data_IF_156123286093
#
_entry.id   IF_156123286093
#
_cell.length_a   1.000
_cell.length_b   1.000
_cell.length_c   1.000
_cell.angle_alpha   90.00
_cell.angle_beta   90.00
_cell.angle_gamma   90.00
#
_symmetry.space_group_name_H-M   'P 1'
#
loop_
_entity.id
_entity.type
_entity.pdbx_description
1 polymer ?
#
# COMPACT_ATOMS: atom_id res chain seq x y z
N UNK A 1 -9.09 -12.96 -29.08
CA UNK A 1 -10.32 -12.94 -29.38
C UNK A 1 -11.51 -13.00 -28.38
N UNK A 2 -10.68 -13.24 -26.78
CA UNK A 2 -11.58 -13.29 -26.24
C UNK A 2 -12.14 -12.40 -25.12
N UNK A 3 -10.46 -11.40 -25.12
CA UNK A 3 -11.02 -10.22 -24.55
C UNK A 3 -11.70 -8.80 -25.45
N UNK A 4 -12.49 -8.38 -24.33
CA UNK A 4 -13.22 -6.97 -24.98
C UNK A 4 -13.01 -5.61 -25.12
N UNK A 5 -12.10 -4.96 -23.44
CA UNK A 5 -11.37 -4.12 -23.44
C UNK A 5 -9.99 -3.52 -24.23
N UNK A 6 -9.44 -4.63 -23.97
CA UNK A 6 -8.04 -4.59 -24.69
C UNK A 6 -7.70 -5.56 -26.02
N UNK A 7 -6.98 -4.58 -26.81
CA UNK A 7 -6.20 -5.22 -27.83
C UNK A 7 -5.36 -5.49 -28.15
N UNK A 8 -4.45 -6.06 -29.04
CA UNK A 8 -3.22 -5.86 -29.17
C UNK A 8 -2.61 -4.62 -29.79
N UNK A 9 -1.45 -4.25 -29.10
CA UNK A 9 -0.81 -2.73 -29.63
C UNK A 9 -1.40 -2.37 -28.11
N UNK A 10 -2.03 -2.18 -27.22
CA UNK A 10 -2.38 -1.50 -26.18
C UNK A 10 -1.24 -1.83 -24.85
N UNK A 11 -0.91 -0.62 -24.55
CA UNK A 11 0.00 -0.11 -23.37
C UNK A 11 -1.05 -0.33 -22.03
N UNK A 12 -0.47 -1.44 -21.10
CA UNK A 12 -1.36 -1.68 -20.24
C UNK A 12 -0.32 -2.13 -18.90
N UNK A 13 -1.55 -1.77 -17.51
CA UNK A 13 -0.57 -2.25 -16.41
C UNK A 13 -1.55 -3.21 -15.99
N UNK A 14 -0.80 -4.74 -15.49
CA UNK A 14 -1.85 -5.85 -15.11
C UNK A 14 -1.51 -5.36 -12.91
N UNK A 15 -2.72 -5.99 -12.95
CA UNK A 15 -3.90 -5.32 -11.49
C UNK A 15 -3.05 -6.54 -10.79
N UNK A 16 -2.45 -6.19 -9.79
CA UNK A 16 -2.47 -7.39 -8.47
C UNK A 16 -3.34 -9.01 -8.66
N UNK A 17 -4.41 -8.46 -8.42
CA UNK A 17 -5.78 -10.07 -8.92
C UNK A 17 -6.23 -9.75 -10.37
N UNK A 18 -6.86 -10.74 -10.55
CA UNK A 18 -7.17 -11.06 -11.55
C UNK A 18 -8.65 -11.49 -11.07
N UNK A 19 -9.74 -11.22 -11.51
CA UNK A 19 -11.54 -11.39 -11.34
C UNK A 19 -12.16 -11.51 -12.42
N UNK A 20 -13.57 -12.34 -11.86
CA UNK A 20 -14.18 -12.83 -12.30
C UNK A 20 -15.20 -11.60 -13.05
N UNK A 21 -15.63 -10.54 -11.57
CA UNK A 21 -16.85 -9.30 -12.29
C UNK A 21 -17.60 -10.01 -11.52
N UNK A 22 -18.54 -11.31 -11.67
CA UNK A 22 -19.66 -11.36 -11.52
C UNK A 22 -20.28 -12.34 -10.37
N UNK A 23 -18.88 -12.70 -9.74
CA UNK A 23 -19.32 -13.61 -8.33
C UNK A 23 -19.70 -13.18 -7.18
N UNK A 24 -20.29 -13.76 -6.34
CA UNK A 24 -20.92 -12.75 -5.25
C UNK A 24 -19.87 -11.89 -4.53
N UNK A 25 -18.83 -12.52 -4.41
CA UNK A 25 -17.62 -11.43 -4.03
C UNK A 25 -17.12 -10.16 -4.46
N UNK A 26 -16.98 -10.41 -6.13
CA UNK A 26 -16.94 -9.51 -6.81
C UNK A 26 -17.74 -8.54 -7.10
N UNK A 27 -19.03 -8.53 -6.97
CA UNK A 27 -20.26 -7.63 -7.12
C UNK A 27 -20.14 -6.85 -6.15
N UNK A 28 -19.45 -7.54 -5.17
CA UNK A 28 -19.00 -6.33 -3.86
C UNK A 28 -18.12 -5.57 -2.98
N UNK A 29 -17.34 -5.76 -4.57
CA UNK A 29 -15.95 -4.91 -4.13
C UNK A 29 -14.80 -5.90 -3.38
N UNK A 30 -15.64 -7.46 -3.60
CA UNK A 30 -14.47 -8.35 -2.59
C UNK A 30 -13.37 -9.23 -3.89
N UNK A 31 -12.53 -8.20 -4.09
CA UNK A 31 -12.26 -9.18 -5.63
C UNK A 31 -10.99 -10.15 -5.42
N UNK A 32 -10.30 -9.56 -4.24
CA UNK A 32 -9.57 -10.63 -3.57
C UNK A 32 -9.78 -12.31 -3.13
N UNK A 33 -11.11 -12.43 -3.18
CA UNK A 33 -12.02 -13.73 -2.79
C UNK A 33 -12.65 -13.98 -3.74
N UNK A 34 -11.96 -13.41 -4.99
CA UNK A 34 -13.17 -14.24 -6.45
C UNK A 34 -13.05 -15.67 -6.35
N UNK A 35 -14.28 -16.40 -7.23
CA UNK A 35 -13.82 -17.60 -6.86
C UNK A 35 -13.45 -18.39 -8.19
N UNK A 36 -13.01 -17.51 -9.36
CA UNK A 36 -12.27 -17.57 -10.37
C UNK A 36 -10.98 -17.16 -10.50
N UNK A 37 -10.87 -16.63 -9.33
CA UNK A 37 -9.27 -15.00 -9.78
C UNK A 37 -8.81 -15.23 -7.99
N UNK A 38 -8.51 -13.70 -7.69
CA UNK A 38 -8.17 -13.09 -6.31
C UNK A 38 -6.56 -12.92 -7.32
N UNK A 39 -5.56 -13.26 -6.07
CA UNK A 39 -4.75 -13.38 -6.12
C UNK A 39 -3.96 -14.37 -6.58
N UNK A 40 -3.98 -14.29 -8.11
CA UNK A 40 -3.76 -15.44 -8.73
C UNK A 40 -2.42 -15.08 -9.67
N UNK A 41 -1.84 -14.21 -9.93
CA UNK A 41 -0.12 -13.96 -10.95
C UNK A 41 0.62 -13.78 -9.78
N UNK A 42 1.97 -15.07 -10.40
CA UNK A 42 2.77 -14.83 -9.13
C UNK A 42 2.61 -16.04 -8.07
N UNK A 43 1.56 -16.67 -7.92
CA UNK A 43 0.74 -17.38 -6.80
C UNK A 43 0.34 -18.54 -7.31
N UNK A 44 -0.37 -18.77 -7.79
CA UNK A 44 -1.10 -19.97 -8.58
C UNK A 44 -0.51 -20.14 -9.77
N UNK A 45 -0.32 -19.10 -10.79
CA UNK A 45 0.16 -19.25 -12.02
C UNK A 45 1.42 -18.57 -12.02
N UNK A 46 2.68 -18.53 -13.01
CA UNK A 46 3.67 -17.86 -13.11
C UNK A 46 3.49 -16.05 -13.05
N UNK A 47 4.39 -15.27 -12.32
CA UNK A 47 4.25 -14.08 -12.42
C UNK A 47 5.02 -13.32 -13.40
N UNK A 48 5.09 -11.56 -13.10
CA UNK A 48 5.60 -10.83 -13.89
C UNK A 48 6.83 -10.27 -14.36
N UNK A 49 7.95 -11.60 -13.34
CA UNK A 49 9.33 -11.65 -13.47
C UNK A 49 9.87 -11.58 -14.85
N UNK A 50 9.44 -11.77 -15.84
CA UNK A 50 9.93 -12.51 -16.85
C UNK A 50 9.60 -11.81 -18.14
N UNK A 51 9.82 -11.89 -19.61
CA UNK A 51 9.87 -11.42 -20.60
C UNK A 51 8.15 -10.97 -20.84
N UNK A 52 7.20 -12.39 -20.69
CA UNK A 52 6.23 -12.51 -21.37
C UNK A 52 5.28 -12.94 -20.03
N UNK A 53 4.26 -12.62 -20.20
CA UNK A 53 3.22 -12.52 -18.89
C UNK A 53 2.08 -13.13 -19.72
N UNK A 54 0.99 -14.16 -19.08
CA UNK A 54 0.16 -14.56 -19.14
C UNK A 54 -1.08 -13.99 -18.01
N UNK A 55 -2.01 -13.07 -18.52
CA UNK A 55 -2.75 -12.52 -17.43
C UNK A 55 -4.24 -12.96 -17.51
N UNK A 56 -4.52 -14.15 -17.13
CA UNK A 56 -6.19 -14.21 -16.65
C UNK A 56 -6.97 -13.45 -16.67
N UNK A 57 -8.25 -13.82 -17.11
CA UNK A 57 -9.37 -12.68 -17.23
C UNK A 57 -9.35 -11.10 -17.63
N UNK A 58 -8.35 -11.28 -18.69
CA UNK A 58 -7.49 -9.89 -18.75
C UNK A 58 -8.45 -8.93 -18.68
N UNK A 59 -9.32 -8.68 -19.06
CA UNK A 59 -10.55 -7.49 -19.63
C UNK A 59 -10.72 -6.86 -17.68
N UNK A 60 -10.93 -7.68 -17.02
CA UNK A 60 -10.41 -6.90 -15.27
C UNK A 60 -9.71 -6.92 -14.93
N UNK A 61 -7.98 -7.84 -15.55
CA UNK A 61 -7.09 -8.28 -14.65
C UNK A 61 -6.16 -7.06 -15.23
N UNK A 62 -6.56 -6.53 -16.39
CA UNK A 62 -5.48 -5.15 -16.76
C UNK A 62 -6.41 -3.60 -17.32
N UNK A 63 -5.02 -2.79 -16.92
CA UNK A 63 -6.48 -1.35 -16.88
C UNK A 63 -5.63 -0.52 -18.23
N UNK A 64 -5.55 -0.08 -18.65
CA UNK A 64 -5.08 1.12 -20.58
C UNK A 64 -4.45 2.29 -19.90
N UNK A 65 -3.12 2.01 -20.00
CA UNK A 65 -2.40 3.19 -19.30
C UNK A 65 -2.79 4.75 -21.18
N UNK A 66 -2.79 5.38 -20.19
CA UNK A 66 -3.56 6.82 -20.74
C UNK A 66 -2.17 7.34 -21.38
N UNK A 67 -2.43 8.14 -22.48
CA UNK A 67 -1.28 8.38 -23.95
C UNK A 67 -0.57 9.17 -22.72
N UNK A 68 -0.96 10.33 -21.64
CA UNK A 68 -0.05 11.57 -20.82
C UNK A 68 1.05 10.45 -20.00
N UNK A 69 0.55 9.14 -19.70
CA UNK A 69 1.23 8.38 -19.15
C UNK A 69 2.27 7.26 -19.31
N UNK A 70 3.76 7.43 -18.36
CA UNK A 70 4.83 6.85 -18.90
C UNK A 70 3.98 5.02 -18.43
N UNK A 71 5.01 3.87 -18.50
CA UNK A 71 5.05 2.69 -17.86
C UNK A 71 5.63 2.80 -16.18
N UNK A 72 6.29 3.80 -15.58
CA UNK A 72 6.83 4.53 -14.52
C UNK A 72 6.29 4.97 -13.61
N UNK A 73 4.81 5.72 -14.68
CA UNK A 73 3.67 6.34 -14.24
C UNK A 73 2.98 5.69 -12.72
N UNK A 74 2.63 4.40 -13.71
CA UNK A 74 1.22 3.72 -13.35
C UNK A 74 2.22 1.91 -12.40
N UNK A 75 3.16 2.30 -12.44
CA UNK A 75 4.34 0.88 -12.13
C UNK A 75 3.30 0.08 -10.63
N UNK A 76 3.26 1.66 -9.36
CA UNK A 76 3.26 1.13 -8.33
C UNK A 76 1.29 0.82 -8.42
N UNK A 77 0.45 0.72 -9.49
CA UNK A 77 -0.72 0.49 -9.73
C UNK A 77 -0.66 -1.03 -10.06
N UNK A 78 0.09 -1.70 -10.45
CA UNK A 78 0.08 -3.32 -9.96
C UNK A 78 -0.05 -4.24 -8.36
N UNK A 79 0.15 -3.38 -7.73
CA UNK A 79 0.06 -3.92 -6.35
C UNK A 79 0.18 -2.62 -4.71
N UNK A 80 1.35 -2.08 -4.87
CA UNK A 80 1.65 -1.23 -3.66
C UNK A 80 0.54 -0.37 -3.56
N UNK A 81 0.61 0.45 -4.92
CA UNK A 81 -0.67 1.74 -4.44
C UNK A 81 -2.25 1.21 -4.41
N UNK A 82 -2.73 0.51 -4.62
CA UNK A 82 -4.12 0.01 -4.33
C UNK A 82 -3.80 -0.34 -2.71
N UNK A 83 -2.95 -1.28 -3.05
CA UNK A 83 -2.22 -1.67 -1.39
C UNK A 83 -2.62 -0.77 0.20
N UNK A 84 -1.98 0.20 -0.66
CA UNK A 84 -1.99 1.81 0.21
C UNK A 84 -3.39 2.53 0.21
N UNK A 85 -3.86 2.78 -1.12
CA UNK A 85 -5.45 3.16 -1.25
C UNK A 85 -6.76 2.23 -0.32
N UNK A 86 -6.00 0.74 -0.27
CA UNK A 86 -7.26 0.08 0.61
C UNK A 86 -7.01 0.17 2.33
N UNK A 87 -5.81 0.17 2.37
CA UNK A 87 -5.33 0.82 3.64
C UNK A 87 -5.61 1.64 4.28
N UNK A 88 -6.02 2.85 3.74
CA UNK A 88 -6.25 3.96 4.15
C UNK A 88 -8.14 4.04 3.87
N UNK A 89 -8.63 3.66 2.84
CA UNK A 89 -10.12 3.16 3.37
C UNK A 89 -10.64 2.30 4.48
N UNK A 90 -9.74 1.29 5.01
CA UNK A 90 -10.10 0.75 6.06
C UNK A 90 -10.23 1.10 7.35
N UNK A 91 -9.20 2.67 7.19
CA UNK A 91 -8.96 2.95 8.67
C UNK A 91 -10.16 4.10 8.58
N UNK A 92 -10.66 4.43 7.62
CA UNK A 92 -12.30 5.13 7.59
C UNK A 92 -11.97 6.81 7.98
N UNK A 93 -10.69 6.79 7.07
CA UNK A 93 -9.99 8.31 7.73
C UNK A 93 -11.47 9.32 6.94
N UNK A 94 -11.42 10.74 7.99
CA UNK A 94 -12.24 11.84 7.79
C UNK A 94 -11.60 13.09 7.92
N UNK A 95 -12.16 14.21 7.33
CA UNK A 95 -11.59 15.29 6.88
C UNK A 95 -10.87 15.92 8.34
N UNK A 96 -9.94 16.22 8.22
CA UNK A 96 -9.47 16.60 9.82
C UNK A 96 -8.89 15.91 10.68
N UNK A 97 -9.03 14.07 10.37
CA UNK A 97 -8.43 13.70 11.59
C UNK A 97 -7.10 13.71 11.20
N UNK A 98 -6.03 13.21 12.72
CA UNK A 98 -4.97 12.91 12.72
C UNK A 98 -4.58 11.37 12.58
N UNK A 99 -4.13 11.54 11.50
CA UNK A 99 -3.51 9.37 10.65
C UNK A 99 -2.24 9.19 11.28
N UNK A 100 -2.08 8.21 12.05
CA UNK A 100 -0.69 7.39 12.11
C UNK A 100 -0.67 6.68 11.13
N UNK A 101 0.49 6.19 10.48
CA UNK A 101 1.34 5.05 9.79
C UNK A 101 2.24 4.20 10.37
N UNK A 102 2.13 2.86 10.93
CA UNK A 102 3.26 2.87 11.09
C UNK A 102 3.89 1.94 10.26
N UNK A 103 5.24 1.72 9.40
CA UNK A 103 6.01 1.57 8.74
C UNK A 103 6.16 2.70 7.43
N UNK A 104 7.90 3.18 7.56
CA UNK A 104 7.58 3.28 6.09
C UNK A 104 8.71 3.07 5.04
N UNK A 105 7.88 2.02 4.88
CA UNK A 105 8.19 0.95 3.33
C UNK A 105 7.03 1.71 2.20
N UNK A 106 7.40 0.62 1.32
CA UNK A 106 6.67 1.20 -0.06
C UNK A 106 5.07 0.89 0.37
N UNK A 107 4.19 0.37 0.84
CA UNK A 107 3.12 0.01 1.17
C UNK A 107 2.31 1.15 2.36
N UNK A 108 3.35 1.79 3.16
CA UNK A 108 3.68 2.98 4.57
C UNK A 108 3.03 4.09 3.61
N UNK A 109 4.31 4.25 2.85
CA UNK A 109 4.64 5.49 1.93
C UNK A 109 3.31 5.42 0.84
N UNK A 110 2.55 4.52 0.19
CA UNK A 110 1.28 4.61 -0.80
C UNK A 110 -0.30 4.80 0.23
N UNK A 111 -0.04 4.59 1.49
CA UNK A 111 -1.07 4.41 2.53
C UNK A 111 -0.71 5.76 2.90
N UNK A 112 0.35 6.47 3.39
CA UNK A 112 0.33 7.97 3.97
C UNK A 112 0.26 8.89 2.49
N UNK A 113 0.44 8.67 0.66
CA UNK A 113 -0.16 9.46 -0.25
C UNK A 113 -1.66 9.41 -0.48
N UNK A 114 -2.17 8.01 -0.31
CA UNK A 114 -3.44 7.61 -0.35
C UNK A 114 -4.26 8.46 0.59
N UNK A 115 -4.18 8.51 1.92
CA UNK A 115 -4.47 8.93 3.20
C UNK A 115 -4.99 10.79 2.65
N UNK A 116 -3.76 11.42 2.14
CA UNK A 116 -3.78 12.63 2.27
C UNK A 116 -5.47 12.78 1.29
N UNK A 117 -5.89 11.72 0.71
CA UNK A 117 -6.96 11.88 -0.73
C UNK A 117 -8.51 12.48 0.44
N UNK A 118 -8.24 12.09 1.45
CA UNK A 118 -9.39 11.56 2.73
C UNK A 118 -9.03 13.17 3.80
N UNK A 119 -8.21 14.15 3.38
CA UNK A 119 -8.30 15.26 3.92
C UNK A 119 -7.83 15.18 5.18
N UNK A 120 -6.90 14.61 5.91
CA UNK A 120 -6.76 14.57 7.20
C UNK A 120 -5.72 15.83 7.89
N UNK A 121 -5.97 16.05 9.10
CA UNK A 121 -5.46 17.37 9.41
C UNK A 121 -3.63 17.43 9.71
N UNK A 122 -3.40 16.07 10.08
CA UNK A 122 -1.86 16.15 10.27
C UNK A 122 -2.03 14.10 9.65
N UNK A 123 -0.82 13.74 9.29
CA UNK A 123 0.01 12.36 9.11
C UNK A 123 1.32 12.10 9.97
N UNK A 124 1.13 11.33 10.77
CA UNK A 124 2.07 11.06 11.46
C UNK A 124 3.23 9.66 10.61
N UNK A 125 4.16 9.51 10.13
CA UNK A 125 4.91 8.55 9.88
C UNK A 125 5.60 7.97 11.38
N UNK A 126 5.84 6.34 10.95
CA UNK A 126 6.33 6.55 12.55
C UNK A 126 7.11 5.18 11.30
N UNK A 127 8.53 4.91 11.87
CA UNK A 127 9.29 3.69 11.38
C UNK A 127 10.73 4.02 12.70
N UNK A 128 11.71 2.97 12.48
CA UNK A 128 12.82 3.40 12.99
C UNK A 128 14.36 3.82 11.83
N UNK A 129 14.04 4.04 11.06
CA UNK A 129 15.46 4.57 10.12
C UNK A 129 14.93 5.86 9.77
N UNK A 130 16.18 7.14 9.67
CA UNK A 130 15.28 8.69 10.02
C UNK A 130 15.33 9.07 8.60
N UNK A 131 16.51 8.18 7.29
CA UNK A 131 16.25 8.23 6.09
C UNK A 131 15.19 7.61 5.68
N UNK A 132 14.01 7.63 5.79
CA UNK A 132 12.66 6.61 5.51
C UNK A 132 11.25 7.75 5.88
N UNK A 133 11.72 8.58 7.16
CA UNK A 133 10.83 9.35 7.54
C UNK A 133 11.39 10.58 6.57
N UNK A 134 12.33 10.92 6.79
CA UNK A 134 12.92 12.03 6.41
C UNK A 134 11.95 12.31 4.45
N UNK A 135 12.59 10.77 3.99
CA UNK A 135 11.48 10.44 2.34
C UNK A 135 10.13 10.83 2.52
N UNK A 136 9.54 10.37 3.35
CA UNK A 136 7.87 10.35 3.59
C UNK A 136 7.43 12.33 4.01
N UNK A 137 8.39 13.08 4.70
CA UNK A 137 8.52 14.57 4.84
C UNK A 137 8.85 15.19 3.54
N UNK A 138 9.84 14.83 3.02
CA UNK A 138 10.74 15.64 1.33
C UNK A 138 9.51 15.71 0.37
N UNK A 139 8.54 14.20 0.51
CA UNK A 139 7.72 14.26 -0.50
C UNK A 139 6.18 14.95 -0.10
N UNK A 140 5.77 15.54 0.85
CA UNK A 140 4.91 15.95 1.71
C UNK A 140 3.76 14.70 2.29
N UNK A 141 4.09 13.50 2.27
CA UNK A 141 3.88 12.21 2.58
C UNK A 141 3.31 12.73 3.70
N UNK A 142 3.87 13.07 4.99
CA UNK A 142 3.64 12.98 6.11
C UNK A 142 3.76 14.42 6.45
N UNK A 143 2.95 14.72 8.03
CA UNK A 143 3.80 16.14 8.49
C UNK A 143 4.89 16.01 9.39
N UNK A 144 4.84 15.11 10.09
CA UNK A 144 5.48 14.67 11.54
C UNK A 144 5.68 13.27 10.74
N UNK A 145 7.46 13.16 11.63
CA UNK A 145 8.13 11.61 11.70
C UNK A 145 8.40 11.45 13.39
N UNK A 146 8.49 10.38 13.50
CA UNK A 146 9.04 9.83 14.63
C UNK A 146 9.36 8.60 14.72
N UNK A 147 11.01 8.67 15.11
CA UNK A 147 11.86 7.68 15.29
C UNK A 147 11.59 6.91 16.52
N UNK A 148 11.58 5.37 15.97
CA UNK A 148 10.92 4.37 17.43
C UNK A 148 11.73 3.73 18.24
N UNK A 149 13.02 4.19 17.57
CA UNK A 149 14.25 3.56 18.23
C UNK A 149 15.15 4.85 18.90
N UNK A 150 14.32 6.23 18.66
CA UNK A 150 14.94 7.07 19.51
C UNK A 150 14.16 7.86 20.18
N UNK A 151 12.54 7.82 20.02
CA UNK A 151 11.41 8.59 20.72
C UNK A 151 10.49 7.52 21.11
N UNK A 152 9.87 7.86 22.69
CA UNK A 152 8.38 6.73 22.78
C UNK A 152 7.07 7.08 21.97
N UNK A 153 7.11 6.59 21.15
CA UNK A 153 6.12 6.74 20.21
C UNK A 153 4.81 7.08 20.96
N UNK A 154 4.26 6.38 22.16
CA UNK A 154 2.85 6.55 22.60
C UNK A 154 2.82 8.29 23.14
N UNK A 155 3.77 8.45 23.74
CA UNK A 155 3.85 9.34 24.26
C UNK A 155 3.79 10.57 23.19
N UNK A 156 4.53 10.57 22.17
CA UNK A 156 4.35 11.52 21.31
C UNK A 156 3.57 11.82 19.93
N UNK A 157 2.80 10.56 19.87
CA UNK A 157 1.87 10.82 19.42
C UNK A 157 0.44 11.62 20.37
N UNK A 158 0.76 11.00 21.62
CA UNK A 158 -0.43 11.83 22.84
C UNK A 158 0.30 13.33 22.68
N UNK A 159 1.67 13.37 22.97
CA UNK A 159 1.88 15.20 22.65
C UNK A 159 0.82 15.76 21.40
N UNK A 160 1.11 15.07 20.53
CA UNK A 160 0.79 15.84 19.15
C UNK A 160 -0.82 15.35 18.94
N UNK A 161 -1.36 15.21 19.78
CA UNK A 161 -2.98 14.92 19.76
C UNK A 161 -3.83 15.43 20.73
N UNK A 162 -2.71 16.48 21.91
CA UNK A 162 -3.38 17.05 23.32
C UNK A 162 -3.83 15.67 24.16
N UNK A 163 -3.25 14.40 24.34
CA UNK A 163 -3.41 13.68 25.16
C UNK A 163 -4.68 12.48 24.89
N UNK A 164 -5.01 12.83 23.70
CA UNK A 164 -6.36 11.73 23.22
C UNK A 164 -6.21 10.94 22.41
N UNK A 165 -4.59 10.45 21.62
CA UNK A 165 -4.35 9.94 20.38
C UNK A 165 -5.17 10.12 18.86
N UNK A 166 -4.25 9.20 18.32
CA UNK A 166 -4.84 9.18 16.83
C UNK A 166 -6.45 8.36 16.49
N UNK A 167 -6.81 9.63 15.61
CA UNK A 167 -7.88 9.38 14.72
C UNK A 167 -8.06 7.51 13.94
N UNK A 168 -6.88 7.50 13.68
CA UNK A 168 -6.85 6.71 12.80
C UNK A 168 -5.23 6.06 12.48
N UNK A 169 -5.27 4.53 12.62
CA UNK A 169 -3.81 3.72 12.75
C UNK A 169 -3.91 3.31 11.15
N UNK A 170 -2.74 3.48 10.17
CA UNK A 170 -2.59 2.07 9.56
C UNK A 170 -1.28 1.34 9.80
N UNK A 171 -1.82 0.11 10.09
CA UNK A 171 -0.25 -0.46 10.44
C UNK A 171 0.14 -1.40 8.88
N UNK A 172 1.79 -0.97 8.77
CA UNK A 172 2.00 -0.87 7.50
C UNK A 172 3.37 -1.84 7.31
N UNK A 173 3.90 -2.04 9.09
CA UNK A 173 4.90 -2.66 9.10
C UNK A 173 5.14 -3.89 9.29
N UNK A 174 3.74 -4.74 9.59
CA UNK A 174 3.67 -6.47 10.14
C UNK A 174 5.19 -6.86 11.10
N UNK A 175 5.57 -6.24 12.41
CA UNK A 175 6.83 -6.30 12.89
C UNK A 175 6.50 -6.53 14.43
N UNK A 176 7.61 -6.90 14.98
CA UNK A 176 6.93 -7.86 16.31
C UNK A 176 6.47 -5.84 16.92
N UNK A 177 6.05 -5.97 18.08
CA UNK A 177 5.39 -4.57 18.87
C UNK A 177 4.73 -3.65 18.25
N UNK A 178 4.80 -3.34 16.60
CA UNK A 178 4.16 -2.80 15.75
C UNK A 178 2.55 -3.13 15.76
N UNK A 179 1.81 -4.41 16.02
CA UNK A 179 0.40 -3.95 16.54
C UNK A 179 -0.08 -4.15 17.61
N UNK A 180 0.76 -4.54 18.50
CA UNK A 180 0.60 -3.12 20.47
C UNK A 180 0.88 -2.05 20.14
N UNK A 181 1.45 -1.33 19.65
CA UNK A 181 1.38 0.10 19.10
C UNK A 181 0.70 0.64 18.94
N UNK A 182 -0.15 0.15 17.44
CA UNK A 182 -1.40 0.62 17.04
C UNK A 182 -2.95 0.59 17.78
N UNK A 183 -2.87 -0.66 18.75
CA UNK A 183 -3.67 0.36 19.42
C UNK A 183 -3.96 1.07 20.78
N UNK A 184 -2.06 1.48 21.76
CA UNK A 184 -1.64 2.12 22.33
C UNK A 184 -1.58 3.44 22.11
N UNK A 185 -1.59 3.61 20.29
CA UNK A 185 -1.73 5.19 20.01
C UNK A 185 -3.29 5.51 19.82
N UNK A 186 -3.78 4.98 18.93
CA UNK A 186 -4.95 4.32 18.90
C UNK A 186 -5.88 5.62 20.19
N UNK A 187 -7.08 6.77 19.90
CA UNK A 187 -7.81 7.28 20.54
C UNK A 187 -8.68 6.10 21.18
N UNK A 188 -9.88 6.30 22.22
CA UNK A 188 -11.04 5.56 22.04
C UNK A 188 -12.08 5.56 20.59
N UNK A 189 -12.53 4.64 19.95
CA UNK A 189 -13.29 4.61 19.30
C UNK A 189 -12.57 5.36 18.28
N UNK A 190 -11.13 4.85 17.84
CA UNK A 190 -10.67 5.01 16.79
C UNK A 190 -10.76 3.62 15.70
N UNK A 191 -10.41 3.74 14.35
CA UNK A 191 -10.03 2.73 13.53
C UNK A 191 -9.10 2.20 13.20
N UNK A 192 -8.19 1.02 13.35
CA UNK A 192 -7.12 0.53 13.42
C UNK A 192 -6.99 -0.49 12.08
N UNK A 193 -6.61 0.42 10.85
CA UNK A 193 -5.97 -0.95 9.56
C UNK A 193 -5.17 -1.35 9.78
N UNK A 194 -5.26 -2.80 9.57
CA UNK A 194 -4.03 -4.04 9.35
C UNK A 194 -3.46 -4.28 8.32
N UNK A 195 -2.55 -3.23 7.46
CA UNK A 195 -2.94 -3.77 6.27
C UNK A 195 -1.19 -4.52 6.12
N UNK A 196 -0.60 -4.75 7.02
CA UNK A 196 1.24 -5.86 6.58
C UNK A 196 0.14 -7.01 7.20
N UNK A 197 0.88 -7.94 6.63
CA UNK A 197 0.91 -9.28 6.90
C UNK A 197 1.97 -9.74 7.88
N UNK A 198 1.58 -10.55 8.76
CA UNK A 198 2.19 -10.93 10.18
C UNK A 198 2.82 -12.34 9.48
N UNK A 199 3.90 -12.77 9.93
CA UNK A 199 4.06 -14.10 9.98
C UNK A 199 3.42 -15.20 11.36
N UNK A 200 3.89 -14.39 12.78
CA UNK A 200 3.04 -14.75 13.55
C UNK A 200 1.54 -14.27 14.28
N UNK A 201 0.77 -15.15 14.69
CA UNK A 201 -0.18 -14.95 15.31
C UNK A 201 0.05 -13.74 16.36
N UNK A 202 -0.51 -12.69 16.21
CA UNK A 202 -0.81 -11.50 17.04
C UNK A 202 -1.90 -11.09 17.99
N UNK A 203 -1.71 -11.44 19.46
CA UNK A 203 -2.73 -11.08 20.72
C UNK A 203 -3.18 -9.88 20.63
N UNK A 204 -5.01 -10.01 20.88
CA UNK A 204 -5.48 -8.67 21.27
C UNK A 204 -5.65 -8.87 22.81
N UNK A 205 -5.38 -7.87 23.65
CA UNK A 205 -4.97 -7.76 25.17
C UNK A 205 -6.52 -7.53 25.43
N UNK A 206 -7.60 -8.19 25.02
CA UNK A 206 -8.89 -7.40 25.51
C UNK A 206 -8.69 -6.75 27.08
N UNK A 207 -8.39 -7.42 27.78
CA UNK A 207 -8.55 -6.69 29.42
C UNK A 207 -8.01 -5.08 29.10
N UNK A 208 -6.58 -5.17 28.45
CA UNK A 208 -6.07 -3.08 28.40
C UNK A 208 -6.74 -2.61 27.48
N UNK A 209 -7.20 -2.99 26.44
CA UNK A 209 -7.94 -2.48 25.36
C UNK A 209 -10.04 -1.89 25.55
N UNK A 210 -10.19 -2.99 26.45
CA UNK A 210 -11.38 -3.32 26.70
C UNK A 210 -12.58 -1.52 26.58
N UNK A 211 -12.08 -0.77 27.30
CA UNK A 211 -12.61 0.39 27.28
C UNK A 211 -12.19 1.31 26.53
N UNK A 212 -11.36 1.04 25.32
CA UNK A 212 -11.49 1.97 23.96
C UNK A 212 -12.34 1.80 22.70
N UNK A 213 -12.93 0.74 23.26
CA UNK A 213 -14.07 0.39 21.89
C UNK A 213 -13.64 1.06 20.35
N UNK A 214 -12.38 -0.27 20.26
CA UNK A 214 -11.69 -0.17 18.70
C UNK A 214 -12.00 -0.84 17.82
N UNK A 215 -12.24 -0.12 16.48
CA UNK A 215 -12.82 -1.10 15.37
C UNK A 215 -11.38 -1.53 14.85
N UNK A 216 -11.22 -2.88 14.60
CA UNK A 216 -9.87 -3.15 13.49
C UNK A 216 -10.75 -4.13 12.48
N UNK A 217 -9.70 -3.76 11.57
CA UNK A 217 -9.96 -4.02 10.01
C UNK A 217 -8.80 -4.72 9.24
N UNK A 218 -8.79 -5.76 8.85
CA UNK A 218 -7.98 -6.23 7.75
C UNK A 218 -8.14 -6.96 6.80
N UNK A 219 -6.73 -6.99 5.47
CA UNK A 219 -7.44 -8.17 4.67
C UNK A 219 -6.30 -8.18 3.49
N UNK A 220 -6.22 -8.76 2.68
CA UNK A 220 -5.75 -8.65 1.48
C UNK A 220 -6.54 -7.43 0.84
N UNK A 221 -5.64 -6.69 0.07
CA UNK A 221 -6.18 -5.89 -1.00
C UNK A 221 -7.42 -6.29 -2.15
N UNK A 222 -8.79 -5.36 -2.28
CA UNK A 222 -9.47 -5.40 -3.11
C UNK A 222 -9.19 -4.90 -4.15
N UNK A 223 -8.68 -4.77 -5.05
CA UNK A 223 -7.53 -4.16 -6.14
C UNK A 223 -8.36 -3.77 -7.54
N UNK A 224 -10.13 -3.58 -7.44
CA UNK A 224 -10.76 -3.15 -8.18
C UNK A 224 -10.88 -1.53 -8.24
N UNK A 225 -10.34 -0.81 -7.88
CA UNK A 225 -10.26 0.58 -8.54
C UNK A 225 -8.39 1.03 -8.83
N UNK A 226 -8.12 0.34 -9.74
CA UNK A 226 -6.84 0.16 -10.65
C UNK A 226 -7.49 1.61 -11.77
N UNK A 227 -8.24 1.32 -12.24
CA UNK A 227 -8.44 2.79 -12.71
C UNK A 227 -8.83 3.89 -12.38
N UNK A 228 -9.31 4.28 -11.60
CA UNK A 228 -9.69 5.31 -10.73
C UNK A 228 -8.38 5.39 -10.02
N UNK A 229 -7.07 4.77 -9.57
CA UNK A 229 -5.66 5.15 -8.95
C UNK A 229 -4.71 5.52 -10.35
N UNK A 230 -5.27 4.91 -11.79
CA UNK A 230 -4.61 5.07 -12.77
C UNK A 230 -5.11 6.77 -13.08
N UNK A 231 -6.45 7.02 -13.10
CA UNK A 231 -6.86 8.13 -13.10
C UNK A 231 -6.37 9.13 -12.19
N UNK A 232 -6.06 9.31 -10.63
CA UNK A 232 -5.43 10.16 -9.85
C UNK A 232 -4.32 10.65 -10.27
N UNK A 233 -3.74 9.56 -11.06
CA UNK A 233 -2.31 9.88 -11.07
C UNK A 233 -2.05 10.86 -12.30
N UNK A 234 -3.19 10.06 -13.51
CA UNK A 234 -3.33 10.84 -14.62
C UNK A 234 -3.55 12.77 -14.55
N UNK A 235 -4.72 13.22 -13.52
CA UNK A 235 -4.89 14.40 -13.21
C UNK A 235 -3.52 14.80 -12.25
N UNK A 236 -2.65 14.30 -11.90
CA UNK A 236 -1.61 14.23 -10.97
C UNK A 236 -1.73 14.61 -9.55
N UNK A 237 -2.90 14.13 -9.14
CA UNK A 237 -3.25 13.71 -7.80
C UNK A 237 -2.76 13.13 -6.88
N UNK A 238 -2.26 12.21 -7.68
CA UNK A 238 -1.55 11.00 -6.84
C UNK A 238 0.55 10.84 -7.80
N UNK A 239 1.07 10.79 -7.27
CA UNK A 239 2.70 10.40 -7.76
C UNK A 239 3.79 9.41 -6.79
N UNK A 240 3.25 8.19 -7.50
CA UNK A 240 4.31 7.27 -7.23
C UNK A 240 5.60 7.24 -7.66
N UNK A 241 5.55 7.93 -8.03
CA UNK A 241 7.33 7.72 -9.39
C UNK A 241 8.34 7.83 -7.99
N UNK A 242 8.47 8.92 -7.10
CA UNK A 242 9.45 8.96 -6.35
C UNK A 242 9.80 7.36 -5.48
N UNK A 243 8.99 6.16 -5.43
CA UNK A 243 9.23 5.16 -4.64
C UNK A 243 10.21 4.01 -5.71
N UNK A 244 9.87 4.56 -6.90
CA UNK A 244 11.17 4.02 -8.23
C UNK A 244 12.10 4.33 -8.26
N UNK A 245 13.11 3.96 -7.19
CA UNK A 245 14.08 4.90 -7.52
C UNK A 245 15.79 3.94 -8.09
N UNK A 246 15.66 2.62 -8.42
CA UNK A 246 16.88 2.13 -9.05
C UNK A 246 15.96 1.18 -10.21
N UNK A 247 17.09 1.41 -11.14
CA UNK A 247 16.56 0.37 -12.33
C UNK A 247 17.31 -0.37 -12.52
N UNK A 248 16.82 -1.97 -13.03
CA UNK A 248 17.67 -3.06 -13.10
C UNK A 248 17.46 -3.70 -14.54
N UNK A 249 18.15 -4.83 -15.24
CA UNK A 249 17.92 -5.55 -15.92
C UNK A 249 17.24 -7.09 -15.95
N UNK A 250 16.63 -7.90 -16.31
CA UNK A 250 16.18 -8.90 -15.68
C UNK A 250 17.15 -9.95 -15.67
N UNK A 251 18.25 -10.17 -16.26
CA UNK A 251 19.50 -10.67 -16.32
C UNK A 251 20.11 -10.63 -14.78
N UNK A 252 19.37 -8.89 -14.16
CA UNK A 252 20.16 -9.13 -12.92
C UNK A 252 19.36 -9.43 -11.70
N UNK A 253 17.96 -9.94 -12.14
CA UNK A 253 17.04 -10.06 -10.89
C UNK A 253 17.40 -10.80 -9.79
N UNK A 254 18.28 -11.69 -9.48
CA UNK A 254 19.30 -12.42 -8.59
C UNK A 254 19.68 -11.00 -7.29
N UNK A 255 20.82 -10.36 -8.37
CA UNK A 255 20.99 -9.21 -7.43
C UNK A 255 20.19 -8.57 -6.86
N UNK A 256 19.04 -8.13 -7.59
CA UNK A 256 17.80 -6.98 -7.34
C UNK A 256 17.49 -7.70 -5.91
N UNK A 257 17.00 -9.28 -5.71
CA UNK A 257 16.76 -9.85 -4.60
C UNK A 257 17.49 -9.87 -3.36
N UNK A 258 18.71 -9.77 -3.29
CA UNK A 258 20.06 -9.62 -2.52
C UNK A 258 19.75 -7.92 -2.20
N UNK A 259 19.82 -6.80 -2.96
CA UNK A 259 20.07 -5.64 -2.49
C UNK A 259 18.81 -4.99 -2.38
N UNK A 260 17.25 -5.82 -2.51
CA UNK A 260 16.46 -5.56 -1.43
C UNK A 260 16.69 -5.99 -0.16
N UNK A 261 16.56 -7.16 -0.26
CA UNK A 261 16.40 -7.48 1.45
C UNK A 261 17.60 -6.70 2.42
N UNK A 262 18.64 -6.34 1.71
CA UNK A 262 19.24 -5.14 2.88
C UNK A 262 19.12 -3.66 2.66
N UNK A 263 18.36 -3.53 1.67
CA UNK A 263 18.29 -2.03 1.12
C UNK A 263 19.03 -1.64 0.48
N UNK A 264 20.10 -1.93 0.14
CA UNK A 264 21.26 -1.30 -0.38
C UNK A 264 20.98 0.24 -0.91
N UNK A 265 21.93 1.09 -0.41
CA UNK A 265 21.66 2.61 -1.33
C UNK A 265 20.50 3.11 -1.15
N UNK A 266 19.76 2.55 -0.28
CA UNK A 266 18.43 3.72 0.42
C UNK A 266 17.10 2.86 -0.95
N UNK A 267 17.36 1.98 -1.19
CA UNK A 267 16.57 0.87 -2.05
C UNK A 267 15.16 1.17 -1.87
N UNK A 268 14.30 1.72 -2.00
CA UNK A 268 13.18 1.47 -1.74
C UNK A 268 11.94 0.56 -2.68
N UNK A 269 12.23 0.62 -3.93
CA UNK A 269 11.43 -0.09 -5.17
C UNK A 269 12.43 -0.21 -6.09
N UNK A 270 12.52 -1.23 -6.74
CA UNK A 270 13.16 -1.38 -7.83
C UNK A 270 12.36 -1.42 -9.12
N UNK A 271 12.40 -1.41 -10.17
CA UNK A 271 12.43 -1.48 -11.31
C UNK A 271 12.93 -2.41 -12.32
N UNK A 272 12.40 -3.39 -12.83
CA UNK A 272 12.89 -4.59 -13.50
C UNK A 272 12.46 -3.80 -14.95
N UNK A 273 13.59 -4.31 -15.59
CA UNK A 273 13.07 -4.20 -17.16
C UNK A 273 13.76 -5.29 -17.66
N UNK A 274 12.49 -5.58 -18.52
CA UNK A 274 12.85 -7.25 -19.45
C UNK A 274 13.79 -7.05 -20.73
N UNK A 275 13.60 -5.97 -21.44
CA UNK A 275 13.93 -5.42 -22.04
C UNK A 275 14.88 -3.81 -22.25
N UNK A 276 15.98 -3.66 -23.09
CA UNK A 276 16.36 -2.56 -23.28
C UNK A 276 15.79 -2.00 -24.61
N UNK A 277 15.15 -0.29 -24.10
CA UNK A 277 14.59 0.37 -25.00
C UNK A 277 15.45 1.33 -25.33
#
# INVERSE_FOLDING_TARGET
DACKKIKVGDRVVANVETFCGECFFCERGYVNNCVEGGWYLGHKIDGCQTEYVRVPIADNGLELIPDNLTYKDVLAVSCVLPSGYFGAELAEIKEGDTVVVLGCGPCGYTSMMSARLFKPARIIAVDRHDERGQFALDHGWADVFINSKKEDVEARVKELTEGRGADAVIEAAGKDGTFQLAWKIARPNAVISLLAMYEEDQVLPLPSMYGKNLTWKSGGVDACKDAYLVQLISEGKLDPTPLFNKEYTLNEIAQVYEDFAVKRDGLIKPVIKPYEY
#
